data_IF_144877596353
#
_entry.id   IF_144877596353
#
_cell.length_a   1.000
_cell.length_b   1.000
_cell.length_c   1.000
_cell.angle_alpha   90.00
_cell.angle_beta   90.00
_cell.angle_gamma   90.00
#
_symmetry.space_group_name_H-M   'P 1'
#
loop_
_entity.id
_entity.type
_entity.pdbx_description
1 polymer ?
#
# COMPACT_ATOMS: atom_id res chain seq x y z
N UNK A 1 -2.08 -6.36 6.91
CA UNK A 1 -3.64 -6.80 7.07
C UNK A 1 -4.28 -5.26 7.02
N UNK A 2 -5.36 -5.30 6.06
CA UNK A 2 -6.30 -3.75 5.87
C UNK A 2 -7.66 -4.03 6.02
N UNK A 3 -7.84 -2.92 7.20
CA UNK A 3 -9.75 -2.85 7.67
C UNK A 3 -10.08 -1.87 6.84
N UNK A 4 -11.61 -1.73 6.52
CA UNK A 4 -12.64 -1.30 6.10
C UNK A 4 -12.00 0.25 6.30
N UNK A 5 -12.07 1.48 5.51
CA UNK A 5 -11.91 2.68 5.64
C UNK A 5 -11.72 3.30 7.00
N UNK A 6 -11.11 3.80 7.91
CA UNK A 6 -11.66 4.55 9.10
C UNK A 6 -12.23 5.35 9.17
N UNK A 7 -12.32 6.22 8.07
CA UNK A 7 -13.23 7.73 8.06
C UNK A 7 -14.85 7.33 7.64
N UNK A 8 -15.20 5.56 7.42
CA UNK A 8 -16.23 5.53 6.85
C UNK A 8 -16.69 4.91 8.27
N UNK A 9 -16.13 3.91 9.23
CA UNK A 9 -16.05 3.62 10.61
C UNK A 9 -16.86 4.84 11.54
N UNK A 10 -15.61 5.52 11.65
CA UNK A 10 -15.63 5.90 12.42
C UNK A 10 -16.81 7.52 12.64
N UNK A 11 -17.42 7.72 11.12
CA UNK A 11 -18.41 8.58 10.88
C UNK A 11 -19.17 8.34 11.72
N UNK A 12 -19.76 7.03 12.18
CA UNK A 12 -20.97 6.63 13.14
C UNK A 12 -20.23 7.57 14.78
N UNK A 13 -19.33 7.95 14.96
CA UNK A 13 -18.99 8.69 16.23
C UNK A 13 -18.89 10.44 16.49
N UNK A 14 -19.32 10.71 17.06
CA UNK A 14 -19.66 12.46 17.92
C UNK A 14 -17.74 12.38 17.96
N UNK A 15 -16.67 11.35 17.95
CA UNK A 15 -15.27 12.22 18.29
C UNK A 15 -14.84 13.16 17.56
N UNK A 16 -14.35 14.21 17.84
CA UNK A 16 -13.41 14.85 17.27
C UNK A 16 -12.25 14.67 16.51
N UNK A 17 -11.48 13.91 16.99
CA UNK A 17 -10.35 13.34 16.56
C UNK A 17 -9.64 12.11 16.65
N UNK A 18 -9.58 11.14 15.51
CA UNK A 18 -9.90 10.04 15.26
C UNK A 18 -8.29 9.39 15.41
N UNK A 19 -6.93 9.80 16.11
CA UNK A 19 -5.82 9.57 16.63
C UNK A 19 -5.96 7.85 17.23
N UNK A 20 -7.38 8.19 18.43
CA UNK A 20 -7.56 6.84 19.06
C UNK A 20 -8.00 5.71 18.48
N UNK A 21 -8.19 5.76 17.15
CA UNK A 21 -8.54 4.39 16.52
C UNK A 21 -7.37 3.95 15.59
N UNK A 22 -6.74 4.93 15.16
CA UNK A 22 -5.14 4.38 14.97
C UNK A 22 -4.32 3.85 16.42
N UNK A 23 -4.20 4.21 17.16
CA UNK A 23 -3.61 3.65 18.36
C UNK A 23 -4.57 2.08 18.66
N UNK A 24 -5.58 2.24 19.11
CA UNK A 24 -6.56 1.28 18.90
C UNK A 24 -6.25 -0.22 17.60
N UNK A 25 -5.67 0.37 16.49
CA UNK A 25 -5.39 -0.48 15.52
C UNK A 25 -3.83 -1.20 16.22
N UNK A 26 -3.24 -0.30 16.24
CA UNK A 26 -1.34 -0.43 16.60
C UNK A 26 -1.59 -1.43 17.61
N UNK A 27 -2.17 -1.38 18.46
CA UNK A 27 -2.67 -2.29 19.55
C UNK A 27 -2.98 -3.60 19.05
N UNK A 28 -4.20 -3.45 18.21
CA UNK A 28 -4.73 -4.94 17.52
C UNK A 28 -4.11 -5.99 17.08
N UNK A 29 -3.27 -5.08 15.98
CA UNK A 29 -2.23 -5.62 15.17
C UNK A 29 -0.80 -6.20 15.74
N UNK A 30 -0.61 -5.29 16.89
CA UNK A 30 0.64 -5.94 17.84
C UNK A 30 0.38 -7.23 18.49
N UNK A 31 -0.97 -7.11 19.45
CA UNK A 31 -1.86 -8.54 19.89
C UNK A 31 -1.02 -9.79 18.52
N UNK A 32 -1.80 -9.53 17.66
CA UNK A 32 -1.94 -10.90 16.55
C UNK A 32 -0.74 -11.31 15.71
N UNK A 33 0.41 -10.27 16.01
CA UNK A 33 1.52 -10.51 15.19
C UNK A 33 2.02 -10.02 13.74
N UNK A 34 1.03 -8.61 13.71
CA UNK A 34 0.93 -8.53 11.94
C UNK A 34 1.92 -7.27 12.21
N UNK A 35 2.84 -7.59 10.63
CA UNK A 35 3.84 -6.40 10.91
C UNK A 35 3.36 -4.97 10.58
N UNK A 36 2.38 -4.86 9.52
CA UNK A 36 1.46 -3.76 9.49
C UNK A 36 0.26 -3.72 9.07
N UNK A 37 -0.53 -2.85 9.61
CA UNK A 37 -2.49 -2.72 9.80
C UNK A 37 -2.35 -0.91 9.05
N UNK A 38 -3.49 -1.57 7.43
CA UNK A 38 -3.63 -0.57 6.74
C UNK A 38 -5.26 0.03 7.18
N UNK A 39 -5.59 0.78 6.64
CA UNK A 39 -7.26 1.76 6.59
C UNK A 39 -7.68 2.51 7.50
N UNK A 40 -6.42 3.32 7.95
CA UNK A 40 -6.52 4.75 8.35
C UNK A 40 -6.54 5.65 7.35
N UNK A 41 -7.72 5.09 6.75
CA UNK A 41 -7.78 5.65 5.21
C UNK A 41 -9.26 6.61 4.93
N UNK A 42 -8.88 7.54 3.89
CA UNK A 42 -10.39 7.90 3.66
C UNK A 42 -10.50 7.76 1.99
N UNK A 43 -11.81 7.85 1.34
CA UNK A 43 -11.91 7.98 -0.02
C UNK A 43 -12.56 8.98 -0.16
N UNK A 44 -12.38 10.00 -1.23
CA UNK A 44 -12.27 12.01 -1.41
C UNK A 44 -12.40 11.53 -2.45
N UNK A 45 -12.24 10.98 -3.51
CA UNK A 45 -12.39 10.90 -4.85
C UNK A 45 -13.59 11.43 -5.63
N UNK A 46 -14.72 11.35 -4.78
CA UNK A 46 -16.21 11.78 -5.19
C UNK A 46 -16.47 13.03 -4.42
N UNK A 47 -15.85 13.54 -3.54
CA UNK A 47 -15.98 15.18 -2.41
C UNK A 47 -15.37 13.96 -1.03
N UNK A 48 -15.28 15.20 -0.21
CA UNK A 48 -14.86 15.09 1.07
C UNK A 48 -15.60 15.33 2.54
N UNK A 49 -16.22 14.04 2.73
CA UNK A 49 -17.01 14.34 4.03
C UNK A 49 -16.22 15.14 5.03
N UNK A 50 -17.59 15.43 6.20
CA UNK A 50 -16.91 15.42 7.44
C UNK A 50 -16.23 14.69 8.44
N UNK A 51 -16.14 13.37 8.09
CA UNK A 51 -15.36 12.45 8.56
C UNK A 51 -14.31 12.17 7.79
N UNK A 52 -13.86 12.26 6.49
CA UNK A 52 -12.58 12.44 6.05
C UNK A 52 -11.97 13.22 6.29
N UNK A 53 -12.69 14.71 6.55
CA UNK A 53 -11.55 15.70 6.95
C UNK A 53 -11.25 16.00 8.61
N UNK A 54 -11.71 14.96 9.59
CA UNK A 54 -11.20 14.59 10.31
C UNK A 54 -10.42 13.43 10.88
N UNK A 55 -10.49 12.69 9.83
CA UNK A 55 -8.86 11.74 9.49
C UNK A 55 -8.34 12.30 8.96
N UNK A 56 -8.27 13.20 7.89
CA UNK A 56 -7.02 13.51 7.14
C UNK A 56 -6.29 14.54 8.01
N UNK A 57 -7.09 15.28 9.60
CA UNK A 57 -6.15 15.96 9.80
C UNK A 57 -5.54 15.53 11.68
N UNK A 58 -6.68 14.03 11.69
CA UNK A 58 -5.56 13.05 12.71
C UNK A 58 -4.64 12.46 11.99
N UNK A 59 -4.05 12.41 10.30
CA UNK A 59 -3.11 11.64 10.15
C UNK A 59 -1.81 11.74 11.19
N UNK A 60 -1.41 13.42 10.74
CA UNK A 60 -0.12 13.89 11.74
C UNK A 60 0.31 12.91 12.70
N UNK A 61 -0.57 13.40 13.86
CA UNK A 61 -0.94 12.27 15.30
C UNK A 61 -0.90 11.30 14.73
N UNK A 62 -1.70 10.81 14.41
CA UNK A 62 -1.26 9.24 14.30
C UNK A 62 -0.49 8.36 13.91
N UNK A 63 0.10 8.48 12.51
CA UNK A 63 1.42 8.55 12.54
C UNK A 63 2.64 8.54 12.91
N UNK A 64 2.49 9.65 13.65
CA UNK A 64 3.78 9.74 14.80
C UNK A 64 3.69 8.84 16.27
N UNK A 65 2.78 8.59 16.49
CA UNK A 65 2.24 8.09 17.57
C UNK A 65 2.19 6.31 17.35
N UNK A 66 1.75 6.20 16.26
CA UNK A 66 1.74 4.39 16.43
C UNK A 66 2.73 4.10 15.20
N UNK A 67 3.22 2.84 15.55
CA UNK A 67 4.21 1.77 14.74
C UNK A 67 4.48 1.25 13.87
N UNK A 68 3.34 0.98 13.75
CA UNK A 68 2.90 0.04 12.30
C UNK A 68 1.41 0.37 11.92
N UNK A 69 0.83 1.05 11.81
CA UNK A 69 -0.30 1.89 11.27
C UNK A 69 0.13 2.47 9.91
N UNK A 70 -0.44 2.31 8.91
CA UNK A 70 -0.22 3.14 7.40
C UNK A 70 -1.73 3.51 7.35
N UNK A 71 -1.48 4.55 6.43
CA UNK A 71 -2.77 5.78 6.54
C UNK A 71 -2.67 5.88 5.02
N UNK A 72 -3.52 5.82 4.42
CA UNK A 72 -4.22 6.11 2.84
C UNK A 72 -4.74 6.71 2.58
N UNK A 73 -5.03 7.99 1.13
CA UNK A 73 -6.23 8.61 0.67
C UNK A 73 -6.15 8.81 -0.67
N UNK A 74 -7.41 8.28 -1.25
CA UNK A 74 -7.18 8.23 -2.77
C UNK A 74 -8.27 9.58 -3.44
N UNK A 75 -7.63 10.56 -3.72
CA UNK A 75 -7.69 11.89 -4.17
C UNK A 75 -8.62 12.04 -5.16
N UNK A 76 -8.71 10.58 -6.32
CA UNK A 76 -8.95 11.09 -8.09
C UNK A 76 -9.10 9.53 -7.93
N UNK A 77 -9.99 9.48 -9.14
CA UNK A 77 -10.43 8.24 -9.90
C UNK A 77 -10.89 8.99 -11.74
N UNK A 78 -10.83 8.21 -12.75
CA UNK A 78 -10.75 8.71 -14.41
C UNK A 78 -12.66 8.90 -14.01
N UNK A 79 -13.51 8.47 -13.39
CA UNK A 79 -15.04 9.12 -13.53
C UNK A 79 -15.05 9.76 -12.71
N UNK A 80 -14.32 10.26 -11.64
CA UNK A 80 -14.81 11.42 -10.43
C UNK A 80 -13.86 12.99 -11.13
N UNK A 81 -12.31 12.70 -11.81
CA UNK A 81 -11.42 13.92 -11.91
C UNK A 81 -10.15 13.23 -10.47
N UNK A 82 -9.76 14.78 -10.46
CA UNK A 82 -8.68 14.94 -9.26
C UNK A 82 -9.47 15.94 -8.60
N UNK A 83 -9.26 15.57 -7.38
CA UNK A 83 -9.93 16.40 -6.14
C UNK A 83 -8.91 17.23 -6.02
N UNK A 84 -8.72 18.77 -6.43
CA UNK A 84 -7.39 19.42 -6.20
C UNK A 84 -7.68 19.50 -4.71
N UNK A 85 -8.46 20.22 -4.21
CA UNK A 85 -8.51 20.98 -2.40
C UNK A 85 -8.31 19.51 -1.58
N UNK A 86 -8.53 18.07 -1.80
CA UNK A 86 -7.75 17.39 -1.31
C UNK A 86 -6.27 17.21 -1.30
N UNK A 87 -5.27 17.12 -2.90
CA UNK A 87 -4.31 17.27 -3.09
C UNK A 87 -3.70 18.12 -2.67
N UNK A 88 -4.16 19.52 -2.15
CA UNK A 88 -3.56 20.57 -1.31
C UNK A 88 -3.64 20.11 -0.08
N UNK A 89 -4.73 19.52 0.63
CA UNK A 89 -4.60 19.26 1.89
C UNK A 89 -3.56 18.64 1.94
N UNK A 90 -3.38 17.22 1.53
CA UNK A 90 -2.94 16.65 1.50
C UNK A 90 -1.05 16.37 1.41
N UNK A 91 -1.01 17.62 0.74
CA UNK A 91 0.80 18.46 0.83
C UNK A 91 0.68 18.70 2.25
N UNK A 92 -0.10 19.61 2.57
CA UNK A 92 0.11 20.23 4.29
C UNK A 92 0.48 19.06 5.47
N UNK A 93 -0.45 18.21 4.96
CA UNK A 93 -0.72 16.97 6.36
C UNK A 93 0.32 16.13 5.89
N UNK A 94 1.26 15.61 4.89
CA UNK A 94 2.40 15.54 4.36
C UNK A 94 4.06 16.17 5.12
N UNK A 95 3.81 17.35 4.81
CA UNK A 95 4.71 18.36 5.53
C UNK A 95 4.85 18.65 6.88
N UNK A 96 3.74 18.36 7.74
CA UNK A 96 3.53 18.23 9.16
C UNK A 96 4.13 16.73 9.70
N UNK A 97 3.38 15.77 8.43
CA UNK A 97 4.12 14.79 9.31
C UNK A 97 5.27 14.11 9.49
N UNK A 98 6.12 15.10 8.08
CA UNK A 98 7.78 15.01 7.76
C UNK A 98 8.55 15.89 9.13
N UNK A 99 7.29 16.89 9.41
CA UNK A 99 8.44 18.05 10.76
C UNK A 99 8.31 16.71 12.14
N UNK A 100 6.67 16.45 11.97
CA UNK A 100 6.88 15.30 13.29
C UNK A 100 7.48 14.53 13.80
N UNK A 101 7.84 13.85 12.70
CA UNK A 101 8.59 12.32 12.28
C UNK A 101 10.15 13.11 12.18
N UNK A 102 11.06 14.28 11.87
CA UNK A 102 12.28 14.73 11.67
C UNK A 102 12.91 13.66 12.03
N UNK A 103 12.93 13.61 13.65
CA UNK A 103 13.74 12.92 14.76
C UNK A 103 13.78 11.56 14.43
N UNK A 104 13.41 10.81 13.68
CA UNK A 104 12.95 9.69 13.00
C UNK A 104 13.65 9.61 11.33
N UNK A 105 14.06 10.11 10.84
CA UNK A 105 14.35 11.02 9.32
C UNK A 105 13.05 10.99 8.47
N UNK A 106 11.54 11.54 9.07
CA UNK A 106 10.62 11.86 8.60
C UNK A 106 9.96 10.24 8.28
N UNK A 107 10.21 9.22 9.03
CA UNK A 107 9.69 7.82 8.68
C UNK A 107 8.36 7.86 9.05
N UNK A 108 7.56 8.77 9.50
CA UNK A 108 5.64 8.58 9.26
C UNK A 108 5.39 8.84 8.26
N UNK A 109 6.49 9.60 7.54
CA UNK A 109 5.65 9.51 5.64
C UNK A 109 5.75 8.18 5.03
N UNK A 110 6.74 7.37 4.95
CA UNK A 110 6.65 5.80 4.71
C UNK A 110 5.57 5.25 5.17
N UNK A 111 4.98 5.70 5.87
CA UNK A 111 3.31 4.97 6.15
C UNK A 111 2.55 5.34 5.57
N UNK A 112 2.78 6.59 4.87
CA UNK A 112 1.32 6.90 4.33
C UNK A 112 1.33 7.51 2.98
N UNK A 113 0.74 6.80 2.25
CA UNK A 113 -0.07 6.75 0.64
C UNK A 113 -0.93 8.11 0.32
N UNK A 114 -0.81 8.60 -1.01
CA UNK A 114 -1.70 9.30 -1.45
C UNK A 114 -2.19 8.64 -3.23
N UNK A 115 -3.33 7.95 -3.43
CA UNK A 115 -4.12 7.57 -4.24
C UNK A 115 -4.16 7.89 -5.19
N UNK A 116 -4.69 7.85 -6.38
CA UNK A 116 -5.49 8.61 -7.84
C UNK A 116 -5.27 7.69 -8.27
N UNK A 117 -6.72 7.03 -8.63
CA UNK A 117 -7.16 6.19 -9.81
C UNK A 117 -7.11 4.64 -9.30
N UNK A 118 -7.08 4.09 -7.45
CA UNK A 118 -6.62 3.12 -7.22
C UNK A 118 -8.20 2.58 -7.59
N UNK A 119 -7.81 0.94 -7.57
CA UNK A 119 -8.70 -0.18 -7.93
C UNK A 119 -9.47 -0.73 -6.84
N UNK A 120 -10.22 -1.27 -6.69
CA UNK A 120 -10.25 -1.71 -5.52
C UNK A 120 -10.45 -2.65 -5.00
N UNK A 121 -10.05 -3.64 -5.22
CA UNK A 121 -9.60 -4.66 -4.88
C UNK A 121 -8.00 -4.55 -5.03
N UNK A 122 -7.30 -3.18 -4.48
CA UNK A 122 -5.80 -3.17 -5.22
C UNK A 122 -5.13 -3.99 -3.52
N UNK A 123 -4.16 -4.61 -3.98
CA UNK A 123 -3.58 -5.54 -2.57
C UNK A 123 -2.60 -4.71 -1.87
N UNK A 124 -2.22 -3.34 -2.24
CA UNK A 124 -1.34 -2.65 -0.90
C UNK A 124 -1.86 -2.02 0.13
N UNK A 125 -0.94 -2.54 0.89
CA UNK A 125 -0.85 -2.58 2.60
C UNK A 125 -1.36 -1.38 3.40
N UNK A 126 -1.33 -0.14 2.67
CA UNK A 126 -1.77 0.90 2.89
C UNK A 126 -3.06 1.10 2.20
N UNK A 127 -3.79 0.86 2.12
CA UNK A 127 -5.13 1.19 1.11
C UNK A 127 -5.58 -0.23 1.67
N UNK A 128 -7.74 -0.07 1.89
CA UNK A 128 -8.11 -0.56 2.24
C UNK A 128 -8.95 0.52 1.27
N UNK A 129 -9.59 -0.46 0.43
CA UNK A 129 -10.65 0.58 -0.53
C UNK A 129 -11.97 -0.21 -0.12
N UNK A 130 -13.33 0.44 -0.30
CA UNK A 130 -14.31 0.38 0.43
C UNK A 130 -15.11 0.42 -1.25
N UNK A 131 -15.58 -1.15 -2.18
CA UNK A 131 -16.26 -0.89 -3.51
C UNK A 131 -17.80 -1.96 -2.90
N UNK A 132 -18.16 -1.99 -4.41
CA UNK A 132 -19.87 -2.33 -4.41
C UNK A 132 -19.37 -3.77 -4.90
N UNK A 133 -19.52 -4.87 -4.49
CA UNK A 133 -19.25 -6.52 -4.45
C UNK A 133 -18.06 -6.72 -4.07
N UNK A 134 -17.13 -6.29 -3.25
CA UNK A 134 -16.44 -7.12 -2.73
C UNK A 134 -16.93 -7.86 -0.90
N UNK A 135 -16.09 -8.94 -1.21
CA UNK A 135 -16.21 -10.25 -0.11
C UNK A 135 -16.12 -9.32 1.34
N UNK A 136 -16.61 -9.53 2.03
CA UNK A 136 -16.68 -9.03 3.82
C UNK A 136 -14.96 -9.57 3.87
N UNK A 137 -14.37 -10.40 3.74
CA UNK A 137 -12.95 -10.63 3.41
C UNK A 137 -12.24 -11.08 2.34
N UNK A 138 -10.98 -11.00 2.45
CA UNK A 138 -10.32 -11.43 1.15
C UNK A 138 -8.85 -11.92 1.38
N UNK A 139 -8.26 -12.53 0.64
CA UNK A 139 -6.62 -12.61 0.67
C UNK A 139 -6.15 -11.84 -0.40
N UNK A 140 -5.23 -11.23 -0.49
CA UNK A 140 -4.61 -10.69 -2.10
C UNK A 140 -3.05 -10.57 -1.50
N UNK A 141 -2.11 -11.21 -2.36
CA UNK A 141 -1.13 -11.24 -2.21
C UNK A 141 -0.26 -10.23 -3.43
N UNK A 142 0.58 -9.58 -2.51
CA UNK A 142 1.90 -8.61 -3.15
C UNK A 142 2.91 -9.22 -3.28
N UNK A 143 3.50 -9.30 -4.36
CA UNK A 143 4.63 -10.03 -4.49
C UNK A 143 5.57 -8.60 -4.85
N UNK A 144 6.58 -8.72 -4.47
CA UNK A 144 8.32 -7.36 -4.57
C UNK A 144 9.08 -8.69 -5.55
N UNK A 145 8.84 -7.88 -7.03
CA UNK A 145 9.72 -8.80 -7.62
C UNK A 145 11.00 -8.24 -8.21
N UNK A 146 11.87 -6.91 -8.03
CA UNK A 146 12.71 -6.59 -8.74
C UNK A 146 13.85 -7.38 -7.74
N UNK A 147 14.19 -7.93 -6.59
CA UNK A 147 15.25 -8.56 -6.36
C UNK A 147 15.66 -9.85 -7.56
N UNK A 148 13.81 -10.64 -7.60
CA UNK A 148 14.05 -11.90 -8.12
C UNK A 148 14.59 -11.74 -9.59
N UNK A 149 14.09 -10.29 -10.36
CA UNK A 149 14.41 -9.87 -11.32
C UNK A 149 16.10 -9.69 -12.21
N UNK A 150 16.45 -8.82 -11.01
CA UNK A 150 17.76 -8.51 -10.63
C UNK A 150 18.76 -9.61 -10.85
N UNK A 151 18.07 -10.56 -10.37
CA UNK A 151 19.62 -12.23 -10.03
C UNK A 151 18.71 -12.94 -11.16
N UNK A 152 18.47 -13.27 -11.99
CA UNK A 152 17.95 -13.67 -13.37
C UNK A 152 18.62 -13.10 -14.40
N UNK A 153 18.41 -11.49 -14.51
CA UNK A 153 19.27 -10.94 -15.10
C UNK A 153 20.75 -11.11 -15.26
N UNK A 154 21.32 -11.41 -14.06
CA UNK A 154 22.70 -11.87 -14.46
C UNK A 154 23.32 -12.60 -14.55
N UNK A 155 22.26 -13.85 -15.24
CA UNK A 155 22.40 -14.84 -15.57
C UNK A 155 22.62 -14.35 -17.17
N UNK A 156 22.11 -13.98 -17.38
CA UNK A 156 21.74 -13.36 -19.42
C UNK A 156 22.44 -11.89 -19.04
N UNK A 157 23.65 -11.74 -18.63
CA UNK A 157 24.36 -10.21 -19.08
C UNK A 157 25.26 -10.27 -19.93
N UNK A 158 25.21 -9.65 -21.04
CA UNK A 158 25.69 -9.36 -22.23
C UNK A 158 25.02 -10.06 -23.62
N UNK A 159 23.62 -10.64 -23.04
CA UNK A 159 22.96 -11.74 -24.17
C UNK A 159 22.48 -10.34 -24.88
N UNK A 160 22.03 -10.69 -26.44
CA UNK A 160 20.68 -10.05 -27.00
C UNK A 160 19.21 -9.47 -26.10
N UNK A 161 18.73 -8.33 -26.29
CA UNK A 161 18.26 -7.98 -26.05
C UNK A 161 16.66 -8.92 -25.67
N UNK A 162 16.09 -9.66 -26.96
CA UNK A 162 15.43 -11.11 -26.92
C UNK A 162 15.38 -11.68 -25.65
N UNK A 163 16.91 -12.72 -25.91
CA UNK A 163 17.02 -13.39 -24.45
C UNK A 163 16.43 -12.60 -22.84
N UNK A 164 16.99 -11.61 -23.11
CA UNK A 164 16.66 -10.49 -21.46
C UNK A 164 15.56 -10.77 -21.25
N UNK A 165 14.71 -9.83 -22.58
CA UNK A 165 13.01 -9.56 -22.45
C UNK A 165 12.36 -11.10 -22.07
N UNK A 166 13.28 -12.15 -22.74
CA UNK A 166 12.19 -13.82 -22.26
C UNK A 166 12.76 -13.72 -21.01
N UNK A 167 13.51 -13.46 -20.63
CA UNK A 167 13.99 -14.21 -19.08
C UNK A 167 13.25 -13.23 -17.98
N UNK A 168 13.34 -12.06 -18.30
CA UNK A 168 12.46 -11.49 -17.64
C UNK A 168 10.66 -11.96 -17.69
N UNK A 169 10.09 -12.21 -18.45
CA UNK A 169 8.87 -12.18 -18.97
C UNK A 169 8.89 -13.99 -18.25
N UNK A 170 9.90 -14.72 -18.28
CA UNK A 170 9.52 -16.20 -17.58
C UNK A 170 9.57 -16.16 -16.07
N UNK A 171 10.57 -15.15 -15.56
CA UNK A 171 10.54 -15.03 -14.25
C UNK A 171 9.49 -14.47 -13.60
N UNK A 172 8.66 -13.36 -14.23
CA UNK A 172 7.18 -12.85 -13.54
C UNK A 172 6.46 -13.75 -13.88
N UNK A 173 6.36 -14.87 -14.52
CA UNK A 173 5.62 -15.72 -14.31
C UNK A 173 5.66 -16.85 -13.47
N UNK A 174 7.08 -17.01 -13.16
CA UNK A 174 7.42 -17.61 -12.02
C UNK A 174 6.78 -17.17 -10.71
N UNK A 175 6.65 -15.81 -10.74
CA UNK A 175 6.71 -15.16 -9.37
C UNK A 175 5.09 -14.79 -9.08
N UNK A 176 4.48 -14.55 -10.06
CA UNK A 176 3.08 -14.72 -10.34
C UNK A 176 2.50 -16.10 -9.74
N UNK A 177 3.19 -17.16 -10.27
CA UNK A 177 2.65 -18.79 -9.89
C UNK A 177 3.15 -19.08 -8.34
N UNK A 178 4.02 -18.71 -7.71
CA UNK A 178 4.19 -18.80 -6.70
C UNK A 178 3.66 -17.99 -5.51
N UNK A 179 3.09 -16.80 -5.97
CA UNK A 179 2.11 -15.81 -5.30
C UNK A 179 0.55 -16.68 -5.44
N UNK A 180 0.75 -17.14 -6.88
CA UNK A 180 -0.90 -17.84 -6.48
C UNK A 180 -0.71 -18.93 -5.84
N UNK A 181 0.10 -19.87 -5.57
CA UNK A 181 0.05 -21.30 -4.46
C UNK A 181 0.20 -20.90 -3.48
N UNK A 182 0.66 -19.75 -2.55
CA UNK A 182 1.05 -19.22 -1.21
C UNK A 182 -0.30 -18.81 -1.02
N UNK A 183 -1.09 -17.90 -2.00
CA UNK A 183 -2.41 -17.26 -1.68
C UNK A 183 -3.82 -18.72 -1.90
N UNK A 184 -3.25 -19.31 -2.51
CA UNK A 184 -4.39 -20.81 -2.62
C UNK A 184 -4.15 -21.54 -1.17
N UNK A 185 -3.11 -21.91 -0.91
CA UNK A 185 -2.71 -22.12 0.88
C UNK A 185 -3.54 -21.35 1.87
N UNK A 186 -2.82 -19.92 2.06
CA UNK A 186 -3.14 -19.03 2.91
C UNK A 186 -4.79 -19.25 2.95
N UNK A 187 -5.58 -18.62 1.96
CA UNK A 187 -7.01 -18.86 1.96
C UNK A 187 -7.84 -20.25 2.41
N UNK A 188 -7.42 -21.45 2.01
CA UNK A 188 -7.47 -22.90 2.58
C UNK A 188 -7.29 -22.69 4.16
N UNK A 189 -6.32 -22.36 5.04
CA UNK A 189 -5.54 -21.98 6.08
C UNK A 189 -6.67 -21.32 6.99
N UNK A 190 -6.81 -20.23 6.47
CA UNK A 190 -7.86 -19.09 7.25
C UNK A 190 -9.66 -19.11 6.55
N UNK A 191 -9.20 -20.12 5.96
CA UNK A 191 -11.10 -20.16 5.38
C UNK A 191 -11.73 -18.70 4.69
N UNK A 192 -10.72 -18.17 4.02
CA UNK A 192 -10.58 -16.90 3.72
C UNK A 192 -10.97 -16.96 2.28
N UNK A 193 -11.27 -16.02 0.82
CA UNK A 193 -11.57 -16.00 -0.11
C UNK A 193 -10.25 -15.69 -0.46
N UNK A 194 -9.77 -16.28 -1.85
CA UNK A 194 -8.72 -15.47 -2.38
C UNK A 194 -9.22 -14.61 -3.70
N UNK A 195 -8.03 -13.53 -3.47
CA UNK A 195 -8.63 -12.30 -4.87
C UNK A 195 -7.34 -12.30 -5.88
N UNK A 196 -6.95 -11.78 -5.40
CA UNK A 196 -5.89 -11.62 -6.69
C UNK A 196 -4.37 -11.22 -6.06
N UNK A 197 -3.62 -11.24 -7.22
CA UNK A 197 -1.95 -11.66 -6.85
C UNK A 197 -1.45 -10.40 -7.54
N UNK A 198 -0.72 -9.73 -7.23
CA UNK A 198 -0.10 -8.31 -7.39
C UNK A 198 1.33 -8.63 -7.57
N UNK A 199 1.97 -8.28 -8.38
CA UNK A 199 3.47 -8.30 -8.91
C UNK A 199 4.01 -6.87 -8.71
N UNK A 200 4.02 -6.37 -7.65
CA UNK A 200 5.16 -4.69 -7.28
C UNK A 200 6.61 -5.13 -8.59
N UNK A 201 6.81 -3.74 -8.68
CA UNK A 201 8.15 -3.82 -8.36
C UNK A 201 8.62 -2.36 -8.32
N UNK A 202 8.23 -2.86 -6.76
CA UNK A 202 8.23 -1.23 -5.81
C UNK A 202 9.53 -1.77 -4.99
N UNK A 203 10.71 -0.34 -4.66
CA UNK A 203 12.04 -1.16 -4.50
C UNK A 203 12.28 -1.47 -2.97
N UNK A 204 12.67 -1.93 -2.63
CA UNK A 204 12.88 -2.43 -0.78
C UNK A 204 14.67 -2.21 -0.59
N UNK A 205 14.90 -1.85 0.67
CA UNK A 205 16.19 -1.50 1.46
C UNK A 205 17.39 -2.56 0.81
N UNK A 206 16.96 -4.14 0.73
CA UNK A 206 17.69 -4.89 -0.02
C UNK A 206 18.58 -4.99 -1.11
N UNK A 207 19.61 -4.99 -1.20
CA UNK A 207 20.66 -5.04 -2.06
C UNK A 207 20.30 -5.37 -3.66
N UNK A 208 20.31 -4.76 -4.66
CA UNK A 208 19.50 -5.20 -5.57
C UNK A 208 18.14 -5.35 -6.06
N UNK A 209 17.69 -4.72 -5.01
CA UNK A 209 15.74 -5.10 -5.18
C UNK A 209 15.35 -3.16 -5.36
N UNK A 210 15.35 -3.35 -6.85
CA UNK A 210 15.12 -1.77 -6.88
C UNK A 210 15.02 -2.11 -8.93
N UNK A 211 14.14 -1.58 -9.50
CA UNK A 211 13.79 -1.17 -10.90
C UNK A 211 15.31 -0.41 -11.22
N UNK A 212 15.61 0.50 -10.94
CA UNK A 212 17.41 1.23 -11.08
C UNK A 212 18.07 -0.08 -11.24
N UNK A 213 18.72 -0.70 -10.95
CA UNK A 213 19.65 -2.23 -10.52
C UNK A 213 19.13 -2.98 -11.49
N UNK A 214 17.66 -3.13 -12.14
CA UNK A 214 17.31 -3.61 -13.08
C UNK A 214 17.55 -2.99 -14.17
N UNK A 215 17.43 -1.84 -14.59
CA UNK A 215 17.89 -1.07 -15.51
C UNK A 215 19.33 -0.75 -15.87
N UNK A 216 20.40 -0.66 -14.80
CA UNK A 216 21.56 -0.91 -15.10
C UNK A 216 22.15 -2.65 -15.67
N UNK A 217 21.86 -3.28 -15.03
CA UNK A 217 22.06 -4.91 -15.43
C UNK A 217 21.50 -4.97 -17.20
N UNK A 218 20.31 -4.47 -17.42
CA UNK A 218 20.05 -4.39 -18.60
C UNK A 218 21.00 -3.63 -19.58
N UNK A 219 22.06 -2.80 -18.95
CA UNK A 219 23.01 -2.20 -19.54
C UNK A 219 22.56 -0.52 -20.00
N UNK A 220 21.44 0.06 -19.20
CA UNK A 220 21.01 1.20 -19.50
C UNK A 220 21.41 1.95 -17.90
N UNK A 221 22.19 3.09 -18.44
CA UNK A 221 22.79 3.90 -17.80
C UNK A 221 22.19 5.18 -16.95
#
# INVERSE_FOLDING_TARGET
>A
VSVTPISLVASASDTADYAPFAAALDKAAKTIGINFIGGFSALVQKGMTEADRKLIASIPEALSTTDIVCASVNVGSTKAGIDMDAVALMGRTIKELAQRTADKGGFGCAKLVVFCNAVEDNPFMAGAFHGVGEPERVINVGVSGPGVVYHALQSVKGQPFDVVAETIKKTAFRITRMGQLVAQEASRRLDTPFGIVDLSLAPTPAVGDSVARILEEMGLE
#
